data_IF_836737341459
#
_entry.id   IF_836737341459
#
_cell.length_a   1.000
_cell.length_b   1.000
_cell.length_c   1.000
_cell.angle_alpha   90.00
_cell.angle_beta   90.00
_cell.angle_gamma   90.00
#
_symmetry.space_group_name_H-M   'P 1'
#
loop_
_entity.id
_entity.type
_entity.pdbx_description
1 polymer ?
#
# COMPACT_ATOMS: atom_id res chain seq x y z
N UNK A 1 15.46 60.71 37.14
CA UNK A 1 14.76 60.31 36.15
C UNK A 1 15.43 59.19 35.26
N UNK A 2 14.67 58.05 35.81
CA UNK A 2 15.81 56.80 35.24
C UNK A 2 13.80 56.14 34.34
N UNK A 3 14.11 56.12 33.05
CA UNK A 3 13.08 55.92 32.08
C UNK A 3 13.85 53.83 32.27
N UNK A 4 12.84 53.04 32.66
CA UNK A 4 12.77 51.38 32.35
C UNK A 4 11.80 51.58 30.63
N UNK A 5 12.60 51.09 29.83
CA UNK A 5 12.68 50.40 28.73
C UNK A 5 12.14 48.60 28.65
N UNK A 6 10.64 49.00 28.65
CA UNK A 6 9.96 47.39 28.94
C UNK A 6 9.99 46.93 27.27
N UNK A 7 11.23 45.72 27.13
CA UNK A 7 10.96 45.18 26.01
C UNK A 7 10.04 43.98 25.78
N UNK A 8 8.88 44.17 25.56
CA UNK A 8 8.13 43.06 25.44
C UNK A 8 8.51 41.93 24.41
N UNK A 9 9.12 41.24 24.74
CA UNK A 9 9.59 39.96 23.47
C UNK A 9 8.36 38.70 23.26
N UNK A 10 7.75 39.27 21.89
CA UNK A 10 6.48 39.01 21.17
C UNK A 10 6.74 37.36 20.48
N UNK A 11 7.39 36.32 21.33
CA UNK A 11 6.89 34.72 20.69
C UNK A 11 6.27 34.80 20.03
N UNK A 12 6.17 34.76 18.73
CA UNK A 12 5.70 33.95 17.37
C UNK A 12 5.56 32.60 17.75
N UNK A 13 4.34 31.84 18.01
CA UNK A 13 4.65 30.34 18.51
C UNK A 13 4.06 30.42 16.41
N UNK A 14 5.11 30.19 15.58
CA UNK A 14 4.31 29.07 14.71
C UNK A 14 4.52 27.92 14.73
N UNK A 15 3.02 27.29 14.87
CA UNK A 15 2.45 26.59 14.62
C UNK A 15 2.71 25.68 13.28
N UNK A 16 3.77 24.88 13.35
CA UNK A 16 4.16 24.11 12.26
C UNK A 16 2.91 23.42 12.29
N UNK A 17 1.85 23.01 10.97
CA UNK A 17 0.98 22.33 11.18
C UNK A 17 1.29 21.10 10.14
N UNK A 18 2.09 19.97 10.96
CA UNK A 18 2.45 18.90 10.46
C UNK A 18 1.13 18.13 10.03
N UNK A 19 0.74 18.65 8.57
CA UNK A 19 -0.51 18.37 7.91
C UNK A 19 -0.32 16.56 7.84
N UNK A 20 -1.29 15.95 8.32
CA UNK A 20 -1.42 14.78 8.29
C UNK A 20 -1.50 14.39 6.95
N UNK A 21 -0.68 13.08 6.20
CA UNK A 21 -0.77 12.73 5.60
C UNK A 21 -1.89 11.07 5.82
N UNK A 22 -2.47 10.92 4.42
CA UNK A 22 -2.94 9.53 4.76
C UNK A 22 -2.16 8.42 5.01
N UNK A 23 -2.33 7.70 5.76
CA UNK A 23 -1.69 6.47 6.04
C UNK A 23 -2.83 5.56 5.30
N UNK A 24 -2.08 4.45 4.27
CA UNK A 24 -2.64 3.49 3.70
C UNK A 24 -1.92 1.96 4.54
N UNK A 25 -3.04 1.38 4.56
CA UNK A 25 -2.64 -0.51 4.76
C UNK A 25 -1.31 -1.12 3.91
N UNK A 26 -0.45 -1.51 4.73
CA UNK A 26 0.82 -2.17 3.42
C UNK A 26 0.28 -2.67 2.50
N UNK A 27 -0.94 -3.47 1.94
CA UNK A 27 -1.13 -3.82 1.10
C UNK A 27 -1.61 -2.79 -0.08
N UNK A 28 -1.57 -1.72 0.07
CA UNK A 28 -1.83 -0.57 -0.54
C UNK A 28 -0.06 -0.05 -0.91
N UNK A 29 0.47 -0.43 -1.95
CA UNK A 29 1.72 0.08 -1.99
C UNK A 29 2.16 0.02 -3.78
N UNK A 30 3.11 0.73 -3.91
CA UNK A 30 3.75 0.60 -5.57
C UNK A 30 3.66 -1.07 -5.84
N UNK A 31 3.43 -1.50 -7.08
CA UNK A 31 3.76 -2.55 -7.86
C UNK A 31 2.51 -3.90 -7.20
N UNK A 32 1.42 -3.17 -6.09
CA UNK A 32 0.68 -3.70 -6.32
C UNK A 32 -0.79 -4.35 -7.40
N UNK A 33 -1.37 -5.96 -6.92
CA UNK A 33 -2.59 -5.92 -7.91
C UNK A 33 -3.92 -5.95 -7.21
N UNK A 34 -4.56 -5.48 -8.50
CA UNK A 34 -6.46 -5.10 -7.30
C UNK A 34 -7.22 -6.24 -8.76
N UNK A 35 -7.83 -7.00 -7.80
CA UNK A 35 -8.79 -8.04 -8.66
C UNK A 35 -9.60 -7.34 -9.48
N UNK A 36 -9.52 -7.85 -10.98
CA UNK A 36 -10.23 -7.38 -11.82
C UNK A 36 -11.87 -7.64 -12.02
N UNK A 37 -12.71 -6.59 -12.99
CA UNK A 37 -13.97 -6.87 -12.93
C UNK A 37 -14.72 -6.62 -11.85
N UNK A 38 -14.32 -6.14 -10.79
CA UNK A 38 -14.86 -6.18 -9.58
C UNK A 38 -15.19 -4.52 -8.83
N UNK A 39 -15.94 -4.55 -7.60
CA UNK A 39 -15.04 -3.24 -7.23
C UNK A 39 -14.43 -3.64 -5.45
N UNK A 40 -12.97 -3.59 -6.24
CA UNK A 40 -11.97 -3.36 -5.23
C UNK A 40 -12.19 -2.50 -4.31
N UNK A 41 -11.86 -2.85 -2.66
CA UNK A 41 -11.80 -1.90 -1.46
C UNK A 41 -10.70 -1.72 -1.29
N UNK A 42 -11.17 -0.41 -0.89
CA UNK A 42 -9.60 0.55 -0.40
C UNK A 42 -9.39 1.47 0.71
N UNK A 43 -8.43 1.19 1.54
CA UNK A 43 -9.37 1.62 2.77
C UNK A 43 -7.46 2.39 3.44
N UNK A 44 -7.60 3.05 4.51
CA UNK A 44 -7.15 3.79 5.21
C UNK A 44 -6.85 4.69 6.62
N UNK A 45 -6.32 5.18 6.80
CA UNK A 45 -6.27 5.81 8.35
C UNK A 45 -5.81 7.97 7.66
N UNK A 46 -6.55 8.59 7.75
CA UNK A 46 -6.43 10.48 8.26
C UNK A 46 -7.09 10.55 9.07
N UNK A 47 -6.78 12.20 9.48
CA UNK A 47 -7.59 13.18 10.69
C UNK A 47 -9.39 12.37 10.81
N UNK A 48 -9.75 12.65 12.01
CA UNK A 48 -10.76 12.60 12.08
C UNK A 48 -12.19 13.28 10.64
N UNK A 49 -12.69 13.28 10.35
CA UNK A 49 -13.71 13.82 9.24
C UNK A 49 -13.36 13.80 8.26
N UNK A 50 -11.55 14.07 7.72
CA UNK A 50 -11.51 14.59 6.16
C UNK A 50 -11.80 13.93 5.45
N UNK A 51 -12.02 14.45 4.38
CA UNK A 51 -12.68 13.54 3.00
C UNK A 51 -11.05 13.44 2.48
N UNK A 52 -11.56 12.19 1.90
CA UNK A 52 -10.51 11.28 0.92
C UNK A 52 -10.76 11.58 -0.10
N UNK A 53 -9.90 11.89 -1.08
CA UNK A 53 -10.45 11.51 -2.67
C UNK A 53 -9.24 10.65 -3.51
N UNK A 54 -10.03 9.75 -4.02
CA UNK A 54 -9.01 8.63 -4.96
C UNK A 54 -9.35 9.00 -6.20
N UNK A 55 -8.49 9.02 -7.02
CA UNK A 55 -8.00 8.98 -8.41
C UNK A 55 -7.81 7.74 -9.29
N UNK A 56 -7.92 7.07 -9.60
CA UNK A 56 -7.84 5.97 -11.08
C UNK A 56 -7.26 6.61 -12.29
N UNK A 57 -6.21 5.76 -12.65
CA UNK A 57 -5.46 6.17 -14.16
C UNK A 57 -6.35 5.60 -14.55
N UNK A 58 -7.07 4.62 -14.89
CA UNK A 58 -7.62 3.63 -15.85
C UNK A 58 -8.73 4.20 -16.42
N UNK A 59 -9.88 4.93 -15.72
CA UNK A 59 -10.78 5.94 -15.79
C UNK A 59 -11.26 7.42 -15.74
N UNK A 60 -9.97 7.66 -14.89
CA UNK A 60 -9.42 8.97 -14.25
C UNK A 60 -11.71 9.47 -13.31
N UNK A 61 -11.68 8.00 -13.16
CA UNK A 61 -12.71 8.62 -11.67
C UNK A 61 -12.45 9.11 -10.70
N UNK A 62 -13.22 10.29 -10.04
CA UNK A 62 -12.94 10.32 -9.05
C UNK A 62 -14.41 9.53 -7.36
N UNK A 63 -13.28 8.83 -7.02
CA UNK A 63 -14.38 8.30 -5.99
C UNK A 63 -14.09 9.28 -4.35
N UNK A 64 -15.18 9.44 -3.81
CA UNK A 64 -14.71 10.62 -2.25
C UNK A 64 -15.46 10.02 -0.93
N UNK A 65 -14.80 9.64 -0.12
CA UNK A 65 -15.11 9.07 1.19
C UNK A 65 -15.05 9.97 2.46
N UNK A 66 -15.24 10.25 3.32
CA UNK A 66 -15.30 10.94 4.74
C UNK A 66 -14.89 9.73 5.60
N UNK A 67 -13.51 10.00 6.29
CA UNK A 67 -13.11 9.82 7.85
C UNK A 67 -14.33 9.70 8.63
N UNK A 68 -14.11 8.47 9.50
CA UNK A 68 -15.08 8.36 10.95
C UNK A 68 -14.19 9.31 11.93
N UNK A 69 -15.27 9.02 13.39
CA UNK A 69 -14.39 9.64 14.10
C UNK A 69 -13.09 9.13 14.77
N UNK A 70 -13.01 7.89 14.49
CA UNK A 70 -11.04 7.59 14.49
C UNK A 70 -10.39 7.43 13.52
N UNK A 71 -10.71 8.20 12.32
CA UNK A 71 -10.03 8.67 10.99
C UNK A 71 -9.99 7.75 10.24
N UNK A 72 -10.84 6.23 10.73
CA UNK A 72 -10.83 5.44 9.41
C UNK A 72 -11.35 5.67 8.41
N UNK A 73 -11.56 5.60 7.01
CA UNK A 73 -11.69 5.05 6.00
C UNK A 73 -12.23 3.99 4.92
N UNK A 74 -12.76 3.81 4.29
CA UNK A 74 -13.24 3.01 3.29
C UNK A 74 -13.94 2.96 1.89
N UNK A 75 -13.48 2.46 0.85
CA UNK A 75 -14.21 3.27 -0.62
C UNK A 75 -14.09 2.01 -1.42
N UNK A 76 -15.11 1.92 -2.05
CA UNK A 76 -14.74 1.06 -3.40
C UNK A 76 -14.14 1.59 -5.07
N UNK A 77 -13.64 1.38 -5.49
CA UNK A 77 -12.94 1.13 -7.02
C UNK A 77 -13.27 0.53 -7.56
N UNK A 78 -13.91 0.94 -9.07
CA UNK A 78 -14.30 -0.32 -10.09
C UNK A 78 -13.11 -0.42 -10.49
N UNK A 79 -12.82 -1.48 -11.00
CA UNK A 79 -11.50 -2.51 -11.56
C UNK A 79 -12.00 -2.95 -12.99
N UNK A 80 -11.22 -2.62 -13.97
CA UNK A 80 -11.56 -2.78 -15.71
C UNK A 80 -11.03 -4.22 -15.70
N UNK A 81 -11.07 -4.79 -16.70
CA UNK A 81 -10.54 -6.33 -17.11
C UNK A 81 -9.37 -6.01 -17.49
N UNK A 82 -8.15 -6.87 -17.01
CA UNK A 82 -6.48 -7.20 -16.55
C UNK A 82 -6.12 -6.44 -17.62
N UNK A 83 -4.90 -5.52 -16.68
CA UNK A 83 -3.82 -4.56 -17.38
C UNK A 83 -3.10 -4.21 -16.34
N UNK A 84 -2.50 -2.98 -16.96
CA UNK A 84 -1.85 -2.05 -16.89
C UNK A 84 -0.10 -2.05 -17.49
N UNK A 85 0.79 -1.38 -16.67
CA UNK A 85 0.86 -0.51 -15.28
C UNK A 85 -0.40 0.45 -15.13
N UNK A 86 -1.02 0.56 -14.07
CA UNK A 86 -2.14 1.89 -13.70
C UNK A 86 -1.83 2.83 -12.81
N UNK A 87 -1.86 3.78 -12.25
CA UNK A 87 -1.65 4.55 -10.62
C UNK A 87 -3.02 4.56 -10.00
N UNK A 88 -3.15 4.59 -8.80
CA UNK A 88 -3.94 5.70 -8.39
C UNK A 88 -3.43 6.76 -7.09
N UNK A 89 -4.56 7.51 -7.21
CA UNK A 89 -3.69 8.96 -6.27
C UNK A 89 -4.69 9.11 -5.29
N UNK A 90 -4.51 9.48 -3.67
CA UNK A 90 -4.96 9.08 -2.86
C UNK A 90 -4.59 10.63 -2.18
N UNK A 91 -5.92 11.17 -1.89
CA UNK A 91 -5.40 12.40 -1.06
C UNK A 91 -6.19 13.06 -0.14
N UNK A 92 -6.19 13.40 0.92
CA UNK A 92 -7.04 14.22 1.68
C UNK A 92 -6.34 15.55 1.81
N UNK A 93 -5.67 16.37 1.15
CA UNK A 93 -5.04 17.24 0.63
C UNK A 93 -3.49 17.26 0.71
N UNK A 94 -3.08 16.24 1.19
CA UNK A 94 -1.99 16.13 0.33
C UNK A 94 -2.19 14.88 -0.16
N UNK A 95 -1.29 14.99 -1.76
CA UNK A 95 -1.31 13.61 -2.38
C UNK A 95 -0.46 12.59 -2.03
N UNK A 96 -0.92 11.36 -2.20
CA UNK A 96 -0.24 9.95 -1.92
C UNK A 96 -0.63 9.13 -3.42
N UNK A 97 -0.05 8.74 -4.58
CA UNK A 97 0.25 7.90 -5.33
C UNK A 97 1.20 6.48 -5.11
N UNK A 98 0.63 5.67 -5.84
CA UNK A 98 0.75 3.91 -6.09
C UNK A 98 1.28 4.33 -7.61
N UNK A 99 1.93 3.47 -7.80
CA UNK A 99 2.19 3.69 -9.03
C UNK A 99 2.68 1.86 -9.49
N UNK A 100 2.98 2.13 -10.74
CA UNK A 100 2.68 0.28 -11.42
C UNK A 100 1.67 -0.48 -10.60
N UNK A 101 0.32 0.14 -10.68
CA UNK A 101 -0.10 -0.74 -9.94
C UNK A 101 -0.99 -1.70 -11.47
N UNK A 102 -1.23 -3.02 -10.78
CA UNK A 102 -1.83 -4.04 -12.30
C UNK A 102 -3.34 -3.97 -11.42
N UNK A 103 -4.05 -4.54 -12.85
CA UNK A 103 -5.04 -5.22 -12.37
C UNK A 103 -5.13 -6.92 -12.75
N UNK A 104 -5.51 -7.70 -12.18
CA UNK A 104 -5.64 -9.05 -12.84
C UNK A 104 -6.31 -9.98 -11.55
N UNK A 105 -5.89 -11.05 -11.62
CA UNK A 105 -6.17 -11.94 -10.64
C UNK A 105 -5.39 -12.21 -9.48
N UNK A 106 -6.16 -11.91 -8.65
CA UNK A 106 -5.81 -12.11 -6.92
C UNK A 106 -5.47 -13.31 -6.27
N UNK A 107 -4.46 -13.85 -5.71
CA UNK A 107 -4.39 -15.04 -5.58
C UNK A 107 -4.10 -15.14 -3.58
N UNK A 108 -4.78 -15.79 -3.11
CA UNK A 108 -4.48 -15.91 -1.53
C UNK A 108 -3.78 -17.11 -1.31
N UNK A 109 -2.47 -17.28 -1.17
CA UNK A 109 -1.63 -18.11 -0.87
C UNK A 109 -1.57 -18.66 0.71
N UNK A 110 -2.13 -19.68 1.05
CA UNK A 110 -1.78 -20.08 2.59
C UNK A 110 -1.27 -21.43 2.88
N UNK A 111 -1.07 -22.09 3.61
CA UNK A 111 -0.66 -23.29 4.29
C UNK A 111 -0.36 -23.43 5.05
N UNK A 112 1.08 -24.90 5.14
CA UNK A 112 1.94 -25.02 6.10
C UNK A 112 3.09 -24.93 5.18
N UNK A 113 4.14 -25.66 5.85
CA UNK A 113 5.37 -26.18 5.49
C UNK A 113 5.74 -25.51 4.13
N UNK A 114 4.82 -26.54 2.90
CA UNK A 114 4.74 -26.30 1.67
C UNK A 114 4.98 -24.59 1.00
N UNK A 115 4.08 -24.01 1.84
CA UNK A 115 4.20 -22.67 1.47
C UNK A 115 4.89 -21.77 1.93
N UNK A 116 5.95 -22.15 3.01
CA UNK A 116 7.19 -21.18 3.35
C UNK A 116 8.36 -22.09 2.68
N UNK A 117 8.59 -22.83 1.83
CA UNK A 117 9.57 -23.51 1.14
C UNK A 117 10.20 -22.41 -0.29
N UNK A 118 11.10 -21.89 0.07
CA UNK A 118 12.35 -20.85 -1.01
C UNK A 118 11.89 -21.68 -2.19
N UNK A 119 12.11 -20.67 -3.06
CA UNK A 119 12.56 -21.45 -4.58
C UNK A 119 14.23 -21.52 -4.59
N UNK A 120 15.03 -20.90 -4.03
CA UNK A 120 16.35 -20.76 -3.86
C UNK A 120 16.63 -20.84 -1.86
N UNK A 121 16.68 -21.54 -1.43
CA UNK A 121 16.82 -21.52 -0.08
C UNK A 121 17.15 -22.88 0.59
N UNK A 122 16.25 -22.95 1.93
CA UNK A 122 16.46 -24.14 2.74
C UNK A 122 14.84 -25.17 1.78
N UNK A 123 15.23 -26.67 1.49
CA UNK A 123 13.78 -27.34 1.00
C UNK A 123 13.93 -26.59 -0.79
N UNK A 124 14.68 -25.69 -1.03
CA UNK A 124 14.69 -25.45 -2.69
C UNK A 124 13.63 -26.32 -3.59
N UNK A 125 13.35 -25.48 -4.46
CA UNK A 125 12.96 -26.49 -5.62
C UNK A 125 14.14 -26.96 -6.57
N UNK A 126 13.52 -28.46 -7.22
CA UNK A 126 14.87 -29.13 -7.93
C UNK A 126 15.72 -28.67 -8.90
N UNK A 127 14.83 -27.83 -9.40
CA UNK A 127 15.05 -27.10 -11.27
C UNK A 127 14.85 -25.37 -10.55
N UNK A 128 15.53 -25.03 -9.55
CA UNK A 128 15.16 -23.80 -8.89
C UNK A 128 16.05 -22.64 -9.98
N UNK A 129 16.91 -23.23 -10.34
CA UNK A 129 18.04 -22.12 -11.32
C UNK A 129 16.88 -21.92 -12.57
N UNK A 130 16.49 -22.62 -13.00
CA UNK A 130 15.71 -22.52 -14.58
C UNK A 130 14.25 -21.55 -13.84
N UNK A 131 13.78 -21.63 -12.95
CA UNK A 131 12.74 -21.53 -12.02
C UNK A 131 12.62 -19.51 -12.16
N UNK A 132 14.01 -19.95 -12.03
CA UNK A 132 14.82 -18.28 -11.50
C UNK A 132 14.98 -17.09 -12.52
N UNK A 133 15.88 -18.03 -14.18
CA UNK A 133 15.67 -17.26 -15.29
C UNK A 133 14.45 -17.13 -15.56
N UNK A 134 13.34 -18.23 -15.99
CA UNK A 134 12.06 -18.01 -16.48
C UNK A 134 11.51 -16.88 -15.87
N UNK A 135 11.77 -16.73 -14.52
CA UNK A 135 10.95 -15.52 -13.61
C UNK A 135 10.91 -13.86 -14.18
N UNK A 136 11.91 -13.65 -15.24
CA UNK A 136 12.05 -12.66 -16.12
C UNK A 136 11.18 -12.40 -17.15
N UNK A 137 10.49 -13.44 -17.36
CA UNK A 137 9.86 -13.77 -18.85
C UNK A 137 8.44 -13.78 -18.17
N UNK A 138 8.15 -13.24 -16.84
CA UNK A 138 6.50 -12.80 -16.41
C UNK A 138 6.58 -11.50 -15.23
N UNK A 139 7.26 -10.57 -15.83
CA UNK A 139 7.03 -9.27 -15.41
C UNK A 139 5.93 -8.62 -14.54
N UNK A 140 4.73 -9.37 -15.55
CA UNK A 140 3.58 -9.13 -14.93
C UNK A 140 3.01 -9.59 -13.17
N UNK A 141 3.60 -10.71 -13.23
CA UNK A 141 3.41 -11.37 -11.81
C UNK A 141 3.87 -10.25 -10.71
N UNK A 142 3.12 -10.47 -9.80
CA UNK A 142 3.41 -10.04 -8.61
C UNK A 142 3.30 -10.49 -7.06
N UNK A 143 3.95 -10.60 -6.42
CA UNK A 143 3.68 -11.14 -5.10
C UNK A 143 3.85 -10.44 -3.95
N UNK A 144 3.34 -10.18 -2.82
CA UNK A 144 3.08 -10.16 -1.26
C UNK A 144 3.66 -11.00 -0.73
N UNK A 145 4.63 -10.70 0.25
CA UNK A 145 5.00 -11.55 1.06
C UNK A 145 4.34 -10.82 2.51
N UNK A 146 3.35 -11.93 3.21
CA UNK A 146 2.89 -11.54 4.89
C UNK A 146 3.85 -12.07 5.86
N UNK A 147 4.13 -11.18 6.62
CA UNK A 147 5.16 -11.39 7.83
C UNK A 147 4.36 -12.40 8.68
N UNK A 148 4.85 -13.22 9.08
CA UNK A 148 4.54 -14.49 10.17
C UNK A 148 4.02 -13.71 11.28
N UNK A 149 2.94 -13.76 11.83
CA UNK A 149 2.64 -13.29 13.14
C UNK A 149 1.60 -14.05 13.99
N UNK A 150 1.35 -14.30 15.25
CA UNK A 150 0.17 -14.68 15.97
C UNK A 150 -0.65 -13.96 16.96
N UNK A 151 -1.97 -13.98 16.61
CA UNK A 151 -2.63 -12.99 17.51
C UNK A 151 -4.09 -13.74 17.87
N UNK A 152 -4.57 -13.87 19.24
CA UNK A 152 -5.11 -14.16 19.75
C UNK A 152 -6.42 -13.94 19.16
N UNK A 153 -6.70 -12.61 18.90
CA UNK A 153 -7.88 -12.26 17.74
C UNK A 153 -7.56 -11.45 16.91
N UNK A 154 -8.76 -12.13 15.76
CA UNK A 154 -8.78 -10.96 14.20
C UNK A 154 -8.05 -9.87 14.21
N UNK A 155 -7.28 -9.52 13.20
CA UNK A 155 -6.43 -8.15 12.90
C UNK A 155 -7.05 -7.79 11.83
N UNK A 156 -7.24 -6.54 11.81
CA UNK A 156 -7.65 -5.90 10.55
C UNK A 156 -6.62 -5.49 9.60
N UNK A 157 -5.02 -5.49 10.08
CA UNK A 157 -4.11 -4.68 9.46
C UNK A 157 -3.11 -6.44 9.23
N UNK A 158 -2.21 -6.14 8.12
CA UNK A 158 -1.12 -7.21 8.13
C UNK A 158 0.01 -6.62 8.41
N UNK A 159 1.36 -7.24 8.65
CA UNK A 159 2.57 -6.79 7.97
C UNK A 159 3.21 -7.07 6.83
N UNK A 160 3.16 -6.53 5.72
CA UNK A 160 4.09 -6.61 4.68
C UNK A 160 5.69 -6.74 5.00
N UNK A 161 6.55 -8.41 4.28
CA UNK A 161 7.66 -7.81 4.56
C UNK A 161 8.25 -6.41 3.67
N UNK A 162 9.58 -6.11 4.35
CA UNK A 162 10.49 -4.98 4.14
C UNK A 162 9.79 -4.42 2.36
N UNK A 163 10.14 -5.43 1.13
CA UNK A 163 9.97 -5.05 0.28
C UNK A 163 8.41 -4.55 -0.23
N UNK A 164 7.15 -4.76 0.29
CA UNK A 164 6.35 -4.76 0.02
C UNK A 164 5.38 -5.37 -1.04
N UNK A 165 5.18 -5.02 -2.35
CA UNK A 165 4.62 -6.17 -3.32
C UNK A 165 5.94 -5.94 -4.23
N UNK A 166 6.09 -6.91 -4.80
CA UNK A 166 7.69 -6.78 -5.64
C UNK A 166 7.08 -7.61 -7.58
N UNK A 167 7.87 -7.38 -8.41
CA UNK A 167 7.22 -7.86 -9.17
C UNK A 167 8.50 -8.73 -9.73
N UNK A 168 7.76 -9.91 -10.97
CA UNK A 168 8.28 -11.22 -10.48
C UNK A 168 9.84 -11.10 -11.41
N UNK A 169 10.64 -11.32 -10.48
CA UNK A 169 12.32 -11.13 -10.86
C UNK A 169 13.27 -12.68 -10.44
N UNK A 170 13.94 -12.81 -11.34
CA UNK A 170 15.29 -14.04 -10.66
C UNK A 170 15.78 -13.75 -9.52
N UNK A 171 16.14 -12.53 -9.06
CA UNK A 171 16.06 -12.32 -7.85
C UNK A 171 14.44 -12.27 -6.52
N UNK A 172 13.75 -11.70 -7.06
CA UNK A 172 12.99 -11.48 -5.85
C UNK A 172 11.57 -12.88 -6.17
N UNK A 173 11.71 -13.94 -6.76
CA UNK A 173 11.03 -15.27 -6.82
C UNK A 173 12.14 -16.04 -6.29
N UNK A 174 13.60 -15.99 -5.47
CA UNK A 174 14.35 -16.54 -5.10
C UNK A 174 14.01 -16.69 -3.43
N UNK A 175 13.67 -15.67 -2.53
CA UNK A 175 13.02 -15.68 -1.14
C UNK A 175 11.82 -16.55 -1.16
#
# INVERSE_FOLDING_TARGET
MNKLFTFSLFWLLCATSVAAQVKLSPIFSDNMVLQQQTKAPVWGETKPYKKVEITTSWDQKKYTVQADPQGKWKTEVATPVAGGPYSITISDGKKVKLSNVMIGEVWVCSGQSNMEMQVEGWGKVMNYQQEKEEAENYPNIRFLLVEKATSPQPINEIKAAENGWQVCTSKSVAD
#
